data_IF_901493171229
#
_entry.id   IF_901493171229
#
_cell.length_a   1.000
_cell.length_b   1.000
_cell.length_c   1.000
_cell.angle_alpha   90.00
_cell.angle_beta   90.00
_cell.angle_gamma   90.00
#
_symmetry.space_group_name_H-M   'P 1'
#
loop_
_entity.id
_entity.type
_entity.pdbx_description
1 polymer ?
#
# COMPACT_ATOMS: atom_id res chain seq x y z
N UNK A 1 -78.97 28.47 -5.69
CA UNK A 1 -78.89 27.76 -4.67
C UNK A 1 -77.87 27.32 -4.22
N UNK A 2 -77.65 27.07 -3.01
CA UNK A 2 -76.54 26.30 -2.58
C UNK A 2 -76.00 25.41 -1.93
N UNK A 3 -75.48 24.63 -2.10
CA UNK A 3 -74.68 23.29 -1.69
C UNK A 3 -73.33 23.35 -0.70
N UNK A 4 -73.12 23.23 0.20
CA UNK A 4 -71.79 23.56 0.48
C UNK A 4 -71.75 21.89 0.67
N UNK A 5 -70.29 21.48 0.59
CA UNK A 5 -69.44 20.22 0.96
C UNK A 5 -68.54 20.64 1.87
N UNK A 6 -68.75 19.81 2.85
CA UNK A 6 -68.00 19.68 3.85
C UNK A 6 -66.47 18.85 3.48
N UNK A 7 -65.25 18.80 3.82
CA UNK A 7 -64.19 18.09 3.17
C UNK A 7 -63.78 17.63 5.07
N UNK A 8 -64.03 16.47 4.84
CA UNK A 8 -63.26 15.80 6.07
C UNK A 8 -62.59 15.98 5.92
N UNK A 9 -60.86 15.75 7.30
CA UNK A 9 -59.77 15.82 6.91
C UNK A 9 -59.12 14.80 7.80
N UNK A 10 -58.88 14.04 7.44
CA UNK A 10 -57.83 12.64 8.38
C UNK A 10 -56.72 12.88 8.41
N UNK A 11 -56.22 12.03 9.44
CA UNK A 11 -55.24 12.41 9.55
C UNK A 11 -53.87 11.67 9.16
N UNK A 12 -53.26 12.13 8.63
CA UNK A 12 -51.86 11.05 8.59
C UNK A 12 -50.79 10.48 9.42
N UNK A 13 -51.13 9.62 9.93
CA UNK A 13 -50.57 8.84 10.37
C UNK A 13 -48.99 8.86 10.33
N UNK A 14 -48.00 9.05 10.93
CA UNK A 14 -46.79 9.07 10.27
C UNK A 14 -46.10 7.71 10.79
N UNK A 15 -45.63 7.07 9.53
CA UNK A 15 -44.71 6.08 9.51
C UNK A 15 -43.10 6.28 10.12
N UNK A 16 -43.22 6.10 11.13
CA UNK A 16 -41.99 6.74 12.46
C UNK A 16 -40.87 5.13 11.02
N UNK A 17 -40.48 5.14 10.42
CA UNK A 17 -38.80 4.13 9.97
C UNK A 17 -38.45 3.89 11.05
N UNK A 18 -38.28 2.94 11.97
CA UNK A 18 -37.12 2.94 12.77
C UNK A 18 -35.92 2.20 11.94
N UNK A 19 -35.26 3.35 11.37
CA UNK A 19 -33.78 2.67 10.43
C UNK A 19 -32.94 2.21 11.58
N UNK A 20 -32.95 0.82 11.85
CA UNK A 20 -31.66 0.01 12.53
C UNK A 20 -30.65 0.76 12.41
N UNK A 21 -30.01 1.36 13.26
CA UNK A 21 -29.12 1.89 13.42
C UNK A 21 -27.99 0.44 13.27
N UNK A 22 -27.78 0.08 12.13
CA UNK A 22 -26.51 -1.11 11.94
C UNK A 22 -25.29 -0.69 12.43
N UNK A 23 -24.96 -1.56 13.61
CA UNK A 23 -23.44 -1.39 14.58
C UNK A 23 -22.21 -1.26 13.33
N UNK A 24 -21.94 0.32 13.67
CA UNK A 24 -20.92 0.80 13.43
C UNK A 24 -19.29 0.01 13.99
N UNK A 25 -20.10 -0.93 15.08
CA UNK A 25 -18.68 -1.47 15.90
C UNK A 25 -18.01 -2.57 15.60
N UNK A 26 -18.26 -2.97 14.31
CA UNK A 26 -17.65 -4.80 14.09
C UNK A 26 -16.79 -4.82 12.63
N UNK A 27 -16.29 -3.79 12.17
CA UNK A 27 -14.97 -4.34 11.49
C UNK A 27 -14.11 -3.90 12.36
N UNK A 28 -13.10 -5.00 12.08
CA UNK A 28 -12.24 -4.93 12.59
C UNK A 28 -11.12 -3.89 12.43
N UNK A 29 -10.40 -3.50 13.29
CA UNK A 29 -9.40 -2.42 13.25
C UNK A 29 -8.59 -2.96 12.28
N UNK A 30 -7.68 -1.59 11.64
CA UNK A 30 -6.58 -2.23 10.35
C UNK A 30 -5.45 -3.22 11.13
N UNK A 31 -5.16 -3.26 12.22
CA UNK A 31 -4.56 -3.62 13.30
C UNK A 31 -5.07 -4.74 13.51
N UNK A 32 -5.76 -5.92 13.33
CA UNK A 32 -6.59 -7.02 13.65
C UNK A 32 -6.56 -7.78 12.45
N UNK A 33 -6.34 -7.00 11.96
CA UNK A 33 -6.77 -8.21 10.17
C UNK A 33 -5.13 -9.22 10.35
N UNK A 34 -5.44 -9.98 9.80
CA UNK A 34 -4.59 -11.16 9.45
C UNK A 34 -3.65 -10.70 8.48
N UNK A 35 -2.42 -11.06 8.87
CA UNK A 35 -1.10 -11.31 8.24
C UNK A 35 -1.08 -11.75 6.63
N UNK A 36 -0.46 -11.03 5.75
CA UNK A 36 -0.41 -12.05 4.23
C UNK A 36 0.22 -13.08 4.57
N UNK A 37 0.90 -13.64 5.45
CA UNK A 37 1.42 -15.00 5.72
C UNK A 37 0.27 -16.11 6.51
N UNK A 38 -0.32 -15.17 7.17
CA UNK A 38 -1.39 -16.07 7.88
C UNK A 38 -3.02 -16.16 7.23
N UNK A 39 -3.19 -15.86 6.17
CA UNK A 39 -3.75 -15.94 5.16
C UNK A 39 -3.78 -17.39 4.23
N UNK A 40 -5.15 -18.08 4.42
CA UNK A 40 -5.22 -19.58 3.74
C UNK A 40 -4.78 -19.24 2.37
N UNK A 41 -4.00 -20.10 1.63
CA UNK A 41 -3.67 -20.06 0.39
C UNK A 41 -5.15 -19.58 -0.46
N UNK A 42 -4.52 -18.28 -1.29
CA UNK A 42 -6.06 -17.78 -2.25
C UNK A 42 -6.82 -18.78 -2.78
N UNK A 43 -6.57 -20.03 -2.78
CA UNK A 43 -7.28 -21.31 -3.13
C UNK A 43 -7.48 -21.47 -4.63
N UNK A 44 -6.10 -20.86 -5.07
CA UNK A 44 -5.92 -20.93 -6.90
C UNK A 44 -6.30 -19.24 -7.56
N UNK A 45 -6.71 -18.69 -6.78
CA UNK A 45 -7.54 -17.46 -7.29
C UNK A 45 -6.60 -16.35 -7.44
N UNK A 46 -6.04 -16.04 -8.88
CA UNK A 46 -5.12 -15.00 -9.42
C UNK A 46 -5.50 -13.90 -8.87
N UNK A 47 -4.89 -12.63 -8.80
CA UNK A 47 -4.99 -11.51 -7.91
C UNK A 47 -5.67 -10.71 -9.43
N UNK A 48 -6.35 -9.70 -9.27
CA UNK A 48 -6.91 -9.13 -10.53
C UNK A 48 -5.93 -7.66 -10.67
N UNK A 49 -5.06 -7.46 -10.10
CA UNK A 49 -4.33 -6.79 -10.66
C UNK A 49 -3.22 -6.21 -8.60
N UNK A 50 -2.42 -5.51 -9.46
CA UNK A 50 -1.46 -4.45 -8.45
C UNK A 50 -1.23 -3.16 -8.43
N UNK A 51 -1.49 -2.51 -6.95
CA UNK A 51 -1.28 -1.05 -7.27
C UNK A 51 -0.55 -0.42 -6.25
N UNK A 52 0.05 0.79 -6.56
CA UNK A 52 0.83 1.58 -5.43
C UNK A 52 0.14 3.18 -5.12
N UNK A 53 0.29 3.29 -3.93
CA UNK A 53 -0.60 4.43 -3.24
C UNK A 53 0.85 4.88 -2.54
N UNK A 54 1.58 6.47 -3.03
CA UNK A 54 2.42 6.93 -2.86
C UNK A 54 1.72 8.75 -2.13
N UNK A 55 0.23 8.48 -2.24
CA UNK A 55 -0.52 9.68 -1.34
C UNK A 55 0.32 10.28 -0.25
N UNK A 56 0.78 9.21 0.80
CA UNK A 56 0.95 9.34 1.97
C UNK A 56 3.10 9.94 2.16
N UNK A 57 3.23 9.41 0.84
CA UNK A 57 4.48 10.23 0.75
C UNK A 57 4.36 11.62 -0.22
N UNK A 58 3.58 11.76 -0.64
CA UNK A 58 3.80 13.59 -1.36
C UNK A 58 3.12 14.17 -0.30
N UNK A 59 2.12 13.46 0.48
CA UNK A 59 2.22 14.61 1.70
C UNK A 59 2.69 14.73 2.47
N UNK A 60 4.14 14.41 2.48
CA UNK A 60 5.32 14.46 3.29
C UNK A 60 6.42 15.57 2.37
N UNK A 61 5.88 16.12 1.24
CA UNK A 61 6.68 16.35 0.29
C UNK A 61 7.97 15.78 -0.86
N UNK A 62 7.24 14.62 -1.09
CA UNK A 62 8.12 13.59 -1.63
C UNK A 62 8.20 13.79 -3.01
N UNK A 63 7.58 14.60 -3.77
CA UNK A 63 7.42 15.49 -5.00
C UNK A 63 8.03 14.09 -6.14
N UNK A 64 8.69 14.55 -6.91
CA UNK A 64 9.17 14.01 -8.13
C UNK A 64 10.13 12.51 -7.82
N UNK A 65 10.54 12.00 -7.04
CA UNK A 65 11.22 11.01 -6.36
C UNK A 65 9.79 9.98 -5.81
N UNK A 66 8.72 10.86 -5.40
CA UNK A 66 7.99 9.65 -4.96
C UNK A 66 7.11 9.08 -5.76
N UNK A 67 7.14 9.65 -7.05
CA UNK A 67 6.34 9.35 -8.40
C UNK A 67 7.12 8.48 -8.97
N UNK A 68 8.80 8.45 -9.34
CA UNK A 68 9.14 7.63 -9.76
C UNK A 68 9.38 6.37 -9.18
N UNK A 69 9.43 6.31 -7.64
CA UNK A 69 9.07 5.47 -6.75
C UNK A 69 7.91 4.59 -7.38
N UNK A 70 6.82 5.50 -7.81
CA UNK A 70 5.38 4.63 -7.56
C UNK A 70 5.53 3.74 -8.94
N UNK A 71 6.44 4.30 -10.22
CA UNK A 71 6.11 3.42 -11.64
C UNK A 71 7.20 2.47 -11.20
N UNK A 72 8.81 2.79 -10.32
CA UNK A 72 9.73 1.43 -10.38
C UNK A 72 8.98 0.08 -9.35
N UNK A 73 8.33 0.75 -8.58
CA UNK A 73 7.59 -0.31 -7.31
C UNK A 73 6.36 -0.84 -8.28
N UNK A 74 5.67 -0.51 -9.49
CA UNK A 74 4.83 -1.20 -10.01
C UNK A 74 5.28 -2.06 -10.90
N UNK A 75 6.44 -1.28 -11.66
CA UNK A 75 6.71 -2.56 -12.73
C UNK A 75 7.49 -3.89 -11.87
N UNK A 76 8.08 -3.57 -10.56
CA UNK A 76 8.38 -4.64 -10.11
C UNK A 76 7.88 -5.52 -9.49
N UNK A 77 6.52 -4.82 -8.83
CA UNK A 77 5.59 -5.82 -8.19
C UNK A 77 4.73 -6.64 -9.68
N UNK A 78 4.50 -5.71 -10.65
CA UNK A 78 3.89 -6.61 -11.92
C UNK A 78 4.90 -7.90 -12.44
N UNK A 79 6.40 -7.87 -12.41
CA UNK A 79 7.19 -8.70 -12.76
C UNK A 79 7.29 -9.79 -11.91
N UNK A 80 7.59 -9.54 -10.43
CA UNK A 80 7.50 -10.56 -9.20
C UNK A 80 6.21 -11.38 -9.34
N UNK A 81 5.16 -10.81 -9.26
CA UNK A 81 3.33 -11.18 -9.75
C UNK A 81 3.34 -12.01 -11.11
N UNK A 82 3.77 -11.54 -11.70
CA UNK A 82 3.42 -12.10 -13.15
C UNK A 82 2.77 -13.33 -13.28
N UNK A 83 2.57 -14.72 -12.38
CA UNK A 83 2.47 -15.55 -12.35
C UNK A 83 1.12 -15.76 -11.47
N UNK A 84 0.65 -14.84 -10.85
CA UNK A 84 -0.54 -14.50 -9.93
C UNK A 84 -1.71 -13.53 -10.26
N UNK A 85 -1.26 -12.53 -11.22
CA UNK A 85 -1.66 -11.89 -11.96
C UNK A 85 -2.69 -12.36 -12.99
N UNK A 86 -3.82 -11.58 -13.56
CA UNK A 86 -4.75 -11.88 -14.29
C UNK A 86 -6.13 -12.79 -14.18
N UNK A 87 -6.21 -12.60 -12.58
CA UNK A 87 -7.44 -13.40 -12.43
C UNK A 87 -8.81 -12.54 -11.86
N UNK A 88 -9.47 -13.01 -11.19
CA UNK A 88 -10.88 -11.91 -10.46
C UNK A 88 -10.36 -11.72 -9.36
N UNK A 89 -9.48 -12.66 -8.26
CA UNK A 89 -9.59 -12.35 -6.90
C UNK A 89 -9.41 -10.94 -6.48
N UNK A 90 -8.53 -10.72 -5.32
CA UNK A 90 -8.33 -9.62 -4.97
C UNK A 90 -7.21 -8.58 -5.31
N UNK A 91 -7.16 -7.17 -4.69
CA UNK A 91 -6.03 -6.60 -5.67
C UNK A 91 -5.03 -6.67 -4.40
N UNK A 92 -3.79 -6.62 -4.88
CA UNK A 92 -2.47 -6.05 -4.07
C UNK A 92 -2.12 -4.59 -3.84
N UNK A 93 -2.80 -3.70 -2.89
CA UNK A 93 -2.61 -2.10 -2.93
C UNK A 93 -1.04 -1.69 -2.11
N UNK A 94 -0.12 -1.87 -2.41
CA UNK A 94 1.52 -1.29 -1.81
C UNK A 94 0.92 0.29 -1.88
N UNK A 95 0.90 0.54 -0.23
CA UNK A 95 0.64 1.90 0.27
C UNK A 95 1.87 2.24 1.16
N UNK A 96 2.80 3.07 0.52
CA UNK A 96 4.29 3.56 0.58
C UNK A 96 3.85 5.19 1.63
N UNK A 97 4.63 4.91 2.73
CA UNK A 97 4.26 5.70 3.94
C UNK A 97 5.62 6.50 3.95
N UNK A 98 6.85 6.27 3.71
CA UNK A 98 8.24 6.91 3.84
C UNK A 98 9.42 6.22 3.01
N UNK A 99 10.00 6.99 2.53
CA UNK A 99 11.18 6.74 1.77
C UNK A 99 12.63 7.61 2.09
N UNK A 100 13.81 7.11 2.49
CA UNK A 100 14.58 7.63 2.83
C UNK A 100 15.84 6.99 2.14
N UNK A 101 16.62 8.71 1.73
CA UNK A 101 17.08 8.17 0.62
C UNK A 101 18.18 8.84 1.04
N UNK A 102 19.76 7.78 1.81
CA UNK A 102 20.60 8.78 2.52
C UNK A 102 21.57 9.37 1.95
N UNK A 103 22.22 11.01 1.68
CA UNK A 103 23.21 11.64 1.31
C UNK A 103 24.68 10.26 1.36
N UNK A 104 24.79 10.20 -0.06
CA UNK A 104 25.56 9.43 -0.17
C UNK A 104 26.86 10.03 -0.07
N UNK A 105 27.12 10.84 1.03
CA UNK A 105 28.75 11.51 0.84
C UNK A 105 29.53 10.30 1.36
N UNK A 106 30.25 9.94 -0.06
CA UNK A 106 31.22 8.90 -0.31
C UNK A 106 31.86 8.63 1.20
N UNK A 107 31.98 7.22 1.20
CA UNK A 107 32.57 6.98 2.14
C UNK A 107 33.80 7.35 3.01
N UNK A 108 33.97 8.05 4.18
CA UNK A 108 35.14 8.57 4.20
C UNK A 108 36.21 7.26 4.67
N UNK A 109 37.28 7.38 3.74
CA UNK A 109 38.29 6.32 3.52
C UNK A 109 39.27 7.01 4.85
N UNK A 110 39.08 7.82 5.34
CA UNK A 110 39.48 8.27 6.73
C UNK A 110 39.92 6.95 7.60
N UNK A 111 41.52 6.77 7.58
CA UNK A 111 42.17 6.02 8.63
C UNK A 111 41.43 6.10 9.85
N UNK A 112 40.13 5.57 10.14
CA UNK A 112 40.17 5.93 11.83
C UNK A 112 38.98 4.60 12.17
N UNK A 113 39.94 3.24 12.46
CA UNK A 113 39.09 2.99 13.50
C UNK A 113 37.63 2.95 13.96
N UNK A 114 36.56 1.95 13.65
CA UNK A 114 35.14 1.43 14.05
C UNK A 114 34.31 2.61 13.63
N UNK A 115 33.21 2.11 12.81
CA UNK A 115 31.80 2.12 12.38
C UNK A 115 32.33 2.83 11.19
N UNK A 116 32.07 2.50 10.39
CA UNK A 116 31.82 2.07 8.68
C UNK A 116 30.67 1.48 8.36
N UNK A 117 29.43 2.23 9.46
CA UNK A 117 28.29 1.67 8.83
C UNK A 117 27.76 1.73 7.22
N UNK A 118 27.69 0.98 6.88
CA UNK A 118 26.97 0.73 5.73
C UNK A 118 25.81 1.69 5.59
N UNK A 119 25.94 3.01 4.86
CA UNK A 119 24.53 3.69 4.89
C UNK A 119 23.77 2.82 4.39
N UNK A 120 22.18 2.91 4.69
CA UNK A 120 20.96 2.24 3.89
C UNK A 120 19.95 3.07 3.76
N UNK A 121 19.42 3.40 2.63
CA UNK A 121 18.29 3.27 2.38
C UNK A 121 17.08 3.19 2.71
N UNK A 122 16.16 3.77 3.11
CA UNK A 122 15.21 2.65 3.30
C UNK A 122 13.49 2.96 3.22
N UNK A 123 12.73 1.69 2.59
CA UNK A 123 11.45 1.85 2.20
C UNK A 123 10.28 1.77 2.98
N UNK A 124 9.26 2.26 3.88
CA UNK A 124 8.47 2.01 4.60
C UNK A 124 6.86 2.04 3.99
N UNK A 125 6.74 1.04 4.54
CA UNK A 125 5.22 0.75 3.35
C UNK A 125 4.31 -0.21 4.26
N UNK A 126 3.29 -0.47 3.90
CA UNK A 126 2.51 -1.60 3.88
C UNK A 126 1.85 -2.44 2.55
N UNK A 127 1.52 -3.57 2.47
CA UNK A 127 0.84 -3.91 1.49
C UNK A 127 -0.75 -4.67 2.02
N UNK A 128 -1.71 -4.14 1.26
CA UNK A 128 -3.14 -4.43 1.42
C UNK A 128 -3.71 -5.31 0.70
N UNK A 129 -4.05 -6.28 0.92
CA UNK A 129 -4.63 -7.04 0.18
C UNK A 129 -6.46 -6.39 -0.17
N UNK A 130 -6.69 -6.16 -0.99
CA UNK A 130 -8.38 -5.52 -0.99
C UNK A 130 -9.37 -6.32 -2.12
N UNK A 131 -10.22 -6.87 -1.54
CA UNK A 131 -11.77 -7.68 -1.24
C UNK A 131 -12.20 -6.92 -2.54
N UNK A 132 -13.44 -7.54 -3.68
CA UNK A 132 -13.92 -7.18 -4.66
C UNK A 132 -14.77 -5.54 -4.28
N UNK A 133 -15.47 -5.87 -3.08
CA UNK A 133 -16.50 -4.63 -2.45
C UNK A 133 -15.54 -3.50 -1.69
N UNK A 134 -13.91 -3.72 -1.64
CA UNK A 134 -13.04 -2.62 -1.15
C UNK A 134 -12.70 -3.12 0.17
N UNK A 135 -13.38 -3.72 1.00
CA UNK A 135 -12.83 -4.52 2.07
C UNK A 135 -11.65 -4.81 2.33
N UNK A 136 -11.02 -4.63 3.11
CA UNK A 136 -9.21 -5.04 3.30
C UNK A 136 -9.18 -6.29 3.76
N UNK A 137 -8.43 -7.29 3.52
CA UNK A 137 -8.73 -9.18 3.79
C UNK A 137 -7.71 -9.03 4.21
N UNK A 138 -6.49 -8.46 4.00
CA UNK A 138 -5.52 -8.63 4.61
C UNK A 138 -4.36 -7.44 4.71
N UNK A 139 -3.12 -7.52 5.83
CA UNK A 139 -2.62 -6.43 5.92
C UNK A 139 -1.25 -7.10 6.08
N UNK A 140 -0.12 -6.19 5.19
CA UNK A 140 1.05 -6.66 5.92
C UNK A 140 2.43 -5.52 5.91
N UNK A 141 2.57 -4.80 6.78
CA UNK A 141 3.53 -3.82 7.11
C UNK A 141 5.16 -4.41 6.86
N UNK A 142 5.76 -3.49 5.90
CA UNK A 142 7.25 -3.94 5.58
C UNK A 142 8.13 -2.91 5.18
N UNK A 143 8.94 -2.86 5.98
CA UNK A 143 9.82 -2.13 6.19
C UNK A 143 11.77 -2.51 5.46
N UNK A 144 11.86 -2.27 4.12
CA UNK A 144 12.94 -2.50 3.02
C UNK A 144 14.05 -1.90 3.64
N UNK A 145 15.26 -2.60 3.52
CA UNK A 145 16.82 -1.66 3.00
C UNK A 145 17.29 -2.29 2.21
N UNK A 146 17.97 -0.84 1.51
CA UNK A 146 19.47 -1.63 1.04
C UNK A 146 20.62 -0.91 0.99
N UNK A 147 21.58 -0.91 0.37
CA UNK A 147 23.18 -0.49 1.13
C UNK A 147 22.65 0.55 -0.25
N UNK A 148 23.14 2.62 0.07
CA UNK A 148 23.50 3.23 -0.19
C UNK A 148 24.14 2.82 -1.70
N UNK A 149 25.22 1.83 -1.49
CA UNK A 149 26.17 1.94 -2.54
C UNK A 149 25.66 1.13 -3.57
N UNK A 150 23.95 0.27 -3.71
CA UNK A 150 23.22 -0.35 -4.96
C UNK A 150 22.78 0.75 -6.14
N UNK A 151 22.97 2.46 -5.80
CA UNK A 151 23.49 3.35 -7.07
C UNK A 151 24.40 3.34 -7.87
N UNK A 152 25.51 2.34 -7.34
CA UNK A 152 27.22 2.99 -7.80
C UNK A 152 27.57 4.08 -7.53
N UNK A 153 28.77 4.60 -8.42
CA UNK A 153 29.65 5.78 -7.82
C UNK A 153 28.30 6.79 -7.72
N UNK A 154 29.12 7.72 -6.41
CA UNK A 154 28.32 8.69 -5.17
C UNK A 154 28.22 9.92 -6.42
N UNK A 155 29.32 9.96 -6.71
CA UNK A 155 29.34 11.21 -7.97
C UNK A 155 29.03 11.24 -9.09
N UNK A 156 28.12 9.99 -9.74
CA UNK A 156 27.16 9.71 -10.71
C UNK A 156 25.85 10.23 -10.33
N UNK A 157 25.25 11.38 -11.47
CA UNK A 157 24.28 12.06 -11.26
C UNK A 157 22.65 10.96 -11.16
N UNK A 158 23.19 9.72 -11.91
CA UNK A 158 22.16 8.90 -11.83
C UNK A 158 21.91 8.09 -10.78
N UNK A 159 23.02 8.19 -9.51
CA UNK A 159 23.01 7.06 -8.28
C UNK A 159 21.78 7.06 -7.72
N UNK A 160 21.26 8.38 -7.34
CA UNK A 160 19.85 7.86 -6.82
C UNK A 160 19.09 7.61 -7.27
N UNK A 161 18.90 7.76 -8.48
CA UNK A 161 17.49 7.23 -9.52
C UNK A 161 17.83 5.83 -9.56
N UNK A 162 19.10 5.19 -9.72
CA UNK A 162 19.28 3.94 -9.20
C UNK A 162 18.91 2.75 -8.09
N UNK A 163 19.08 4.02 -6.71
CA UNK A 163 19.00 3.71 -5.72
C UNK A 163 17.35 3.51 -5.59
N UNK A 164 16.54 4.34 -5.91
CA UNK A 164 15.21 3.93 -5.98
C UNK A 164 14.52 2.91 -6.69
N UNK A 165 15.16 2.62 -7.91
CA UNK A 165 15.08 1.45 -8.46
C UNK A 165 15.40 -0.05 -7.86
N UNK A 166 16.66 -0.01 -6.86
CA UNK A 166 17.15 -1.13 -6.30
C UNK A 166 16.05 -1.33 -5.24
N UNK A 167 15.82 -0.41 -4.39
CA UNK A 167 15.07 -0.16 -3.00
C UNK A 167 13.34 -1.05 -3.50
N UNK A 168 12.68 -0.29 -4.60
CA UNK A 168 11.46 -0.77 -5.47
C UNK A 168 11.83 -2.03 -5.77
N UNK A 169 12.89 -2.66 -6.19
CA UNK A 169 13.02 -4.70 -6.94
C UNK A 169 13.64 -4.93 -5.08
N UNK A 170 14.08 -4.54 -4.81
CA UNK A 170 14.13 -4.96 -3.78
C UNK A 170 12.98 -5.46 -2.55
N UNK A 171 12.27 -4.27 -2.58
CA UNK A 171 10.75 -4.28 -1.44
C UNK A 171 9.94 -5.59 -2.30
N UNK A 172 9.72 -5.78 -3.57
CA UNK A 172 8.50 -6.15 -3.91
C UNK A 172 9.19 -7.74 -4.02
N UNK A 173 10.55 -7.64 -4.30
CA UNK A 173 10.77 -9.48 -3.55
C UNK A 173 10.91 -10.15 -2.46
N UNK A 174 10.84 -9.39 -1.76
CA UNK A 174 10.32 -9.26 0.13
C UNK A 174 9.00 -9.68 -0.10
N UNK A 175 8.06 -9.28 -0.76
CA UNK A 175 6.55 -8.75 -0.35
C UNK A 175 6.12 -10.17 -1.26
N UNK A 176 6.23 -10.36 -2.43
CA UNK A 176 6.46 -11.87 -3.17
C UNK A 176 6.86 -13.12 -2.24
N UNK A 177 7.56 -12.77 -0.85
CA UNK A 177 7.73 -14.21 -0.16
C UNK A 177 6.87 -14.37 0.73
N UNK A 178 6.49 -12.66 0.98
CA UNK A 178 5.42 -12.70 2.34
C UNK A 178 4.18 -13.62 1.74
N UNK A 179 4.02 -13.38 0.76
CA UNK A 179 2.55 -14.20 0.11
C UNK A 179 2.70 -16.19 0.48
N UNK A 180 1.91 -16.89 0.69
CA UNK A 180 1.64 -17.97 0.10
C UNK A 180 2.03 -18.11 -0.88
N UNK A 181 3.04 -19.17 -0.86
CA UNK A 181 3.20 -20.21 -1.75
C UNK A 181 2.10 -21.39 -1.92
N UNK A 182 1.23 -21.28 -2.92
CA UNK A 182 0.67 -22.05 -3.25
C UNK A 182 1.42 -23.54 -3.59
#
# INVERSE_FOLDING_TARGET
>A
MRSGLLRAAAPLLGLVALLGSARAEDRPGLKDLPSLKDLPSLGGERLAGVDVDVRPLLALGGGVPALALREDLLAALKAEFADRLGGRGPVLLVRIKGLSINPYAGGDGGRGRLGGGTQSDYLDGEALLIGRRGEVLARHPQLSAVPSSSGGAWYDPASERRRVTAIAQHYAGWLRRALPQD
#
